data_IF_363537340548
#
_entry.id   IF_363537340548
#
_cell.length_a   1.000
_cell.length_b   1.000
_cell.length_c   1.000
_cell.angle_alpha   90.00
_cell.angle_beta   90.00
_cell.angle_gamma   90.00
#
_symmetry.space_group_name_H-M   'P 1'
#
loop_
_entity.id
_entity.type
_entity.pdbx_description
1 polymer ?
#
# COMPACT_ATOMS: atom_id res chain seq x y z
N UNK A 1 12.58 9.95 -13.86
CA UNK A 1 12.03 9.04 -15.23
C UNK A 1 12.88 7.99 -15.44
N UNK A 2 12.31 6.82 -15.70
CA UNK A 2 12.64 5.95 -16.15
C UNK A 2 12.05 4.94 -17.37
N UNK A 3 12.41 4.62 -18.47
CA UNK A 3 11.75 3.92 -19.69
C UNK A 3 12.92 2.38 -19.36
N UNK A 4 12.06 1.67 -19.18
CA UNK A 4 12.09 -0.06 -19.13
C UNK A 4 11.86 -0.70 -20.11
N UNK A 5 12.75 -1.55 -20.44
CA UNK A 5 12.26 -2.58 -21.72
C UNK A 5 12.23 -4.20 -21.37
N UNK A 6 11.89 -4.77 -21.22
CA UNK A 6 11.93 -6.07 -20.60
C UNK A 6 11.43 -7.59 -21.27
N UNK A 7 11.80 -8.79 -21.43
CA UNK A 7 10.99 -9.79 -22.02
C UNK A 7 10.72 -10.47 -20.67
N UNK A 8 9.15 -11.05 -20.65
CA UNK A 8 8.45 -12.01 -19.73
C UNK A 8 7.97 -12.92 -20.23
N UNK A 9 8.36 -14.09 -20.10
CA UNK A 9 7.79 -15.48 -20.85
C UNK A 9 6.32 -16.14 -19.49
N UNK A 10 5.42 -16.38 -20.71
CA UNK A 10 4.08 -16.48 -19.86
C UNK A 10 3.38 -17.56 -20.23
N UNK A 11 2.79 -18.51 -20.16
CA UNK A 11 2.14 -19.81 -20.39
C UNK A 11 2.88 -19.67 -22.02
N UNK A 12 4.23 -19.71 -21.89
CA UNK A 12 5.02 -20.51 -23.22
C UNK A 12 5.10 -19.28 -24.14
N UNK A 13 4.24 -17.85 -24.26
CA UNK A 13 4.78 -16.92 -24.83
C UNK A 13 5.25 -16.29 -24.62
N UNK A 14 6.40 -15.42 -25.38
CA UNK A 14 7.31 -14.33 -24.95
C UNK A 14 6.61 -12.89 -24.76
N UNK A 15 6.77 -11.95 -24.14
CA UNK A 15 5.81 -10.77 -23.78
C UNK A 15 7.01 -9.87 -23.72
N UNK A 16 7.20 -8.90 -24.60
CA UNK A 16 7.92 -7.93 -24.64
C UNK A 16 7.26 -6.66 -24.28
N UNK A 17 8.02 -6.07 -22.93
CA UNK A 17 7.08 -4.87 -22.09
C UNK A 17 7.61 -3.79 -21.92
N UNK A 18 7.28 -2.93 -22.66
CA UNK A 18 8.27 -1.40 -22.30
C UNK A 18 7.16 -0.42 -21.47
N UNK A 19 7.56 -0.45 -20.57
CA UNK A 19 6.77 0.95 -19.15
C UNK A 19 7.97 2.03 -19.23
N UNK A 20 6.96 2.99 -18.99
CA UNK A 20 7.55 4.24 -18.73
C UNK A 20 7.21 4.59 -16.91
N UNK A 21 7.98 5.07 -16.20
CA UNK A 21 8.08 5.34 -14.78
C UNK A 21 8.42 6.89 -14.33
N UNK A 22 7.64 7.51 -13.88
CA UNK A 22 7.62 8.87 -13.80
C UNK A 22 7.27 8.96 -12.27
N UNK A 23 8.39 9.92 -11.43
CA UNK A 23 8.44 9.93 -10.23
C UNK A 23 8.65 11.53 -10.13
N UNK A 24 7.95 12.17 -8.79
CA UNK A 24 8.38 13.51 -8.40
C UNK A 24 8.28 13.98 -6.68
N UNK A 25 9.08 14.06 -6.17
CA UNK A 25 8.58 14.22 -4.95
C UNK A 25 9.18 15.29 -4.11
N UNK A 26 8.53 15.66 -3.56
CA UNK A 26 8.98 16.82 -2.42
C UNK A 26 9.08 17.10 -0.99
N UNK A 27 10.52 17.84 -0.32
CA UNK A 27 10.04 18.13 1.61
C UNK A 27 9.97 19.37 1.56
N UNK A 28 9.49 19.89 0.81
CA UNK A 28 9.79 22.04 0.95
C UNK A 28 9.10 22.42 1.95
N UNK A 29 8.18 21.74 2.61
CA UNK A 29 7.17 21.77 3.74
C UNK A 29 7.63 20.29 4.75
N UNK A 30 8.72 20.62 5.64
CA UNK A 30 9.06 20.02 6.54
C UNK A 30 8.00 18.95 7.40
N UNK A 31 6.82 19.39 7.42
CA UNK A 31 5.43 18.94 8.09
C UNK A 31 4.89 18.34 6.98
N UNK A 32 4.82 18.59 5.78
CA UNK A 32 3.92 17.77 4.45
C UNK A 32 5.06 17.86 3.37
N UNK A 33 5.65 16.57 4.01
CA UNK A 33 6.42 15.73 2.50
C UNK A 33 5.25 14.92 1.63
N UNK A 34 5.50 14.99 0.08
CA UNK A 34 4.49 14.34 -0.82
C UNK A 34 5.37 14.31 -1.61
N UNK A 35 4.81 13.41 -2.31
CA UNK A 35 5.22 12.60 -3.99
C UNK A 35 4.00 11.95 -4.23
N UNK A 36 3.97 11.98 -5.64
CA UNK A 36 3.42 11.26 -6.99
C UNK A 36 4.55 10.38 -7.35
N UNK A 37 4.00 9.50 -8.34
CA UNK A 37 4.05 8.39 -9.12
C UNK A 37 3.46 8.22 -10.42
N UNK A 38 3.93 8.04 -11.55
CA UNK A 38 3.13 7.65 -12.50
C UNK A 38 3.08 6.62 -13.56
N UNK A 39 3.04 5.32 -13.56
CA UNK A 39 3.57 3.98 -14.71
C UNK A 39 3.02 4.17 -15.81
N UNK A 40 2.97 3.82 -17.02
CA UNK A 40 2.23 3.89 -18.08
C UNK A 40 3.16 2.86 -18.86
N UNK A 41 2.82 1.83 -20.01
CA UNK A 41 3.03 1.04 -20.05
C UNK A 41 2.23 -0.59 -20.66
N UNK A 42 3.04 -1.07 -21.31
CA UNK A 42 2.78 -2.78 -21.35
C UNK A 42 2.54 -3.25 -19.96
N UNK A 43 1.36 -4.26 -20.12
CA UNK A 43 1.17 -4.98 -18.95
C UNK A 43 0.69 -6.54 -19.28
N UNK A 44 0.84 -7.90 -18.30
CA UNK A 44 0.13 -9.10 -19.47
C UNK A 44 -0.61 -9.27 -18.33
N UNK A 45 -1.55 -9.82 -19.17
CA UNK A 45 -2.88 -10.46 -18.46
C UNK A 45 -2.43 -11.70 -18.16
N UNK A 46 -2.59 -12.53 -17.18
CA UNK A 46 -2.21 -13.56 -16.93
C UNK A 46 -3.46 -14.64 -16.79
N UNK A 47 -4.73 -14.43 -17.84
CA UNK A 47 -5.22 -15.56 -17.88
C UNK A 47 -4.53 -16.65 -18.72
N UNK A 48 -4.78 -17.83 -17.90
CA UNK A 48 -3.91 -19.21 -18.61
C UNK A 48 -4.48 -19.75 -19.58
N UNK A 49 -5.78 -19.38 -20.21
CA UNK A 49 -5.85 -19.75 -21.03
C UNK A 49 -6.30 -19.32 -22.79
N UNK A 50 -6.08 -17.51 -22.06
CA UNK A 50 -6.12 -16.87 -23.36
C UNK A 50 -4.91 -16.04 -22.69
N UNK A 51 -3.92 -16.03 -22.37
CA UNK A 51 -2.59 -14.72 -22.23
C UNK A 51 -2.77 -13.52 -23.17
N UNK A 52 -2.68 -12.30 -23.02
CA UNK A 52 -2.42 -10.99 -23.80
C UNK A 52 -1.66 -9.78 -23.18
N UNK A 53 -0.99 -9.50 -23.89
CA UNK A 53 -0.33 -8.40 -23.83
C UNK A 53 -1.23 -6.54 -23.66
N UNK A 54 -1.81 -6.59 -22.71
CA UNK A 54 -2.53 -5.45 -22.25
C UNK A 54 -1.86 -3.99 -21.89
N UNK A 55 -2.48 -3.27 -21.28
CA UNK A 55 -1.89 -1.65 -21.34
C UNK A 55 -2.32 -1.48 -20.03
N UNK A 56 -1.25 -0.77 -18.99
CA UNK A 56 -1.46 -0.35 -17.95
C UNK A 56 -1.04 0.90 -17.61
N UNK A 57 -2.15 1.74 -16.70
CA UNK A 57 -1.50 2.94 -16.56
C UNK A 57 -1.72 2.89 -14.72
N UNK A 58 -0.99 2.98 -13.97
CA UNK A 58 -0.52 2.94 -12.44
C UNK A 58 -0.27 5.30 -12.16
N UNK A 59 -1.09 5.40 -11.46
CA UNK A 59 -0.95 6.57 -10.49
C UNK A 59 -1.00 6.56 -9.40
N UNK A 60 0.43 6.97 -8.19
CA UNK A 60 0.30 7.13 -7.31
C UNK A 60 0.51 8.30 -6.47
N UNK A 61 -0.48 8.35 -5.32
CA UNK A 61 0.03 9.89 -4.59
C UNK A 61 0.36 9.60 -2.85
N UNK A 62 1.40 9.75 -2.27
CA UNK A 62 1.67 9.57 -1.00
C UNK A 62 1.89 10.74 -0.07
N UNK A 63 1.64 11.36 0.82
CA UNK A 63 1.90 12.37 1.63
C UNK A 63 1.87 11.58 3.33
N UNK A 64 2.49 12.84 3.32
CA UNK A 64 2.83 12.59 5.03
C UNK A 64 2.88 14.21 5.85
N UNK A 65 1.56 13.96 6.97
CA UNK A 65 1.39 14.96 7.55
C UNK A 65 1.78 15.07 9.12
N UNK A 66 2.47 16.19 9.54
CA UNK A 66 3.27 16.37 10.95
C UNK A 66 2.74 17.22 11.59
N UNK A 67 1.64 17.13 12.10
CA UNK A 67 0.80 18.89 12.78
C UNK A 67 1.95 18.83 13.78
N UNK A 68 1.98 17.98 14.24
CA UNK A 68 3.17 17.91 16.02
C UNK A 68 3.94 17.28 15.55
N UNK A 69 4.84 17.12 17.05
CA UNK A 69 6.13 16.09 17.23
C UNK A 69 5.40 14.92 17.50
N UNK A 70 4.60 14.81 17.97
CA UNK A 70 4.25 13.16 18.44
C UNK A 70 3.01 12.59 17.44
N UNK A 71 2.68 13.13 16.37
CA UNK A 71 1.75 12.81 15.43
C UNK A 71 2.19 13.19 13.89
N UNK A 72 2.01 11.38 13.26
CA UNK A 72 2.95 11.62 12.17
C UNK A 72 1.17 11.13 11.79
N UNK A 73 0.75 11.81 10.10
CA UNK A 73 -0.05 10.86 9.79
C UNK A 73 0.36 10.56 8.11
N UNK A 74 0.15 9.71 7.49
CA UNK A 74 0.74 9.17 6.31
C UNK A 74 -1.09 8.83 5.31
N UNK A 75 -0.89 8.90 4.09
CA UNK A 75 -1.69 8.49 3.40
C UNK A 75 -1.17 8.40 1.82
N UNK A 76 -1.78 6.92 1.34
CA UNK A 76 -1.01 6.69 0.02
C UNK A 76 -2.39 6.27 -0.96
N UNK A 77 -2.34 6.84 -1.80
CA UNK A 77 -3.72 6.72 -2.76
C UNK A 77 -2.67 5.70 -4.12
N UNK A 78 -3.49 5.26 -4.44
CA UNK A 78 -3.02 4.29 -6.42
C UNK A 78 -4.16 4.20 -6.66
N UNK A 79 -4.52 4.36 -7.94
CA UNK A 79 -5.10 4.47 -9.01
C UNK A 79 -4.45 3.04 -10.03
N UNK A 80 -5.07 2.56 -10.39
CA UNK A 80 -4.75 1.32 -11.49
C UNK A 80 -5.61 1.18 -12.08
N UNK A 81 -5.19 1.75 -13.75
CA UNK A 81 -6.27 0.96 -15.25
C UNK A 81 -5.61 0.04 -15.92
N UNK A 82 -6.15 -0.79 -16.31
CA UNK A 82 -6.11 -1.65 -17.46
C UNK A 82 -7.03 -2.02 -18.64
N UNK A 83 -6.46 -2.49 -19.74
CA UNK A 83 -7.15 -2.12 -20.60
C UNK A 83 -6.78 -3.21 -21.86
N UNK A 84 -7.25 -3.28 -22.83
CA UNK A 84 -6.86 -4.87 -23.76
C UNK A 84 -5.66 -4.32 -24.73
N UNK A 85 -5.52 -3.34 -24.86
CA UNK A 85 -4.71 -3.01 -25.63
C UNK A 85 -4.72 -1.19 -25.35
N UNK A 86 -3.51 -0.28 -25.84
CA UNK A 86 -3.08 0.94 -25.37
C UNK A 86 -4.45 1.53 -26.95
N UNK A 87 -5.12 2.44 -26.16
CA UNK A 87 -6.29 3.12 -27.01
C UNK A 87 -7.83 2.13 -26.96
N UNK A 88 -7.83 0.68 -26.01
CA UNK A 88 -8.75 -0.43 -26.81
C UNK A 88 -9.18 -0.20 -25.31
N UNK A 89 -10.22 -1.56 -25.12
CA UNK A 89 -11.49 -1.58 -24.18
C UNK A 89 -10.91 -1.62 -22.53
N UNK A 90 -11.20 -0.99 -22.02
CA UNK A 90 -10.91 -0.72 -20.55
C UNK A 90 -11.51 -2.22 -19.85
N UNK A 91 -10.23 -3.04 -19.17
CA UNK A 91 -11.09 -3.96 -18.81
C UNK A 91 -11.35 -4.36 -17.55
N UNK A 92 -10.67 -3.18 -16.60
CA UNK A 92 -10.26 -2.97 -14.71
C UNK A 92 -9.92 -1.67 -14.96
N UNK A 93 -10.15 -0.81 -13.39
CA UNK A 93 -9.91 -0.42 -12.66
C UNK A 93 -9.76 -0.56 -11.27
N UNK A 94 -9.52 0.20 -10.35
CA UNK A 94 -9.82 0.09 -9.13
C UNK A 94 -8.54 1.17 -8.27
N UNK A 95 -9.00 1.70 -6.97
CA UNK A 95 -8.49 2.52 -6.26
C UNK A 95 -8.15 1.69 -4.64
N UNK A 96 -7.22 2.09 -4.38
CA UNK A 96 -6.20 1.52 -3.14
C UNK A 96 -6.15 2.82 -2.52
N UNK A 97 -6.76 3.27 -1.08
CA UNK A 97 -5.97 3.83 -0.42
C UNK A 97 -5.74 3.44 1.14
N UNK A 98 -4.62 3.84 1.63
CA UNK A 98 -4.07 3.39 2.70
C UNK A 98 -3.45 4.59 3.43
N UNK A 99 -4.34 4.86 4.74
CA UNK A 99 -4.14 5.61 5.99
C UNK A 99 -3.13 5.42 6.89
N UNK A 100 -2.02 5.93 7.31
CA UNK A 100 -1.24 5.51 8.72
C UNK A 100 -1.21 6.49 9.59
N UNK A 101 -1.17 6.08 10.79
CA UNK A 101 -1.00 7.03 12.06
C UNK A 101 -0.11 6.47 13.04
N UNK A 102 1.10 7.34 13.26
CA UNK A 102 1.58 7.23 13.97
C UNK A 102 1.46 8.16 15.20
N UNK A 103 1.68 7.93 16.45
CA UNK A 103 1.57 8.96 17.71
C UNK A 103 1.99 8.33 19.36
N UNK A 104 2.90 9.25 19.30
CA UNK A 104 4.06 8.49 20.40
C UNK A 104 3.17 9.46 22.25
N UNK A 105 3.06 8.48 22.17
CA UNK A 105 2.28 8.68 23.53
C UNK A 105 3.00 9.14 24.74
N UNK A 106 4.44 8.76 24.91
CA UNK A 106 5.33 9.07 25.60
C UNK A 106 6.91 9.09 24.73
N UNK A 107 7.22 8.80 25.41
CA UNK A 107 9.51 8.65 25.08
C UNK A 107 9.25 7.64 24.56
N UNK A 108 8.49 6.35 25.40
CA UNK A 108 8.81 4.95 25.91
C UNK A 108 7.68 4.47 24.94
N UNK A 109 6.32 4.76 24.89
CA UNK A 109 5.06 4.36 24.29
C UNK A 109 4.66 4.68 23.23
N UNK A 110 4.33 3.95 21.74
CA UNK A 110 3.97 4.85 20.96
C UNK A 110 2.75 4.12 20.36
N UNK A 111 2.23 4.13 19.81
CA UNK A 111 0.47 4.10 19.22
C UNK A 111 1.11 4.08 17.47
N UNK A 112 0.56 2.79 16.76
CA UNK A 112 0.66 3.04 15.32
C UNK A 112 -0.91 2.26 15.25
N UNK A 113 -1.45 3.25 13.78
CA UNK A 113 -3.05 2.12 13.46
C UNK A 113 -2.07 2.40 11.81
N UNK A 114 -3.39 1.81 10.95
CA UNK A 114 -3.21 1.32 9.63
C UNK A 114 -4.51 1.34 8.86
N UNK A 115 -5.21 1.88 8.29
CA UNK A 115 -6.61 1.54 7.57
C UNK A 115 -6.25 1.70 6.11
N UNK A 116 -6.26 0.66 5.26
CA UNK A 116 -6.85 0.05 4.02
C UNK A 116 -7.73 -0.36 3.34
N UNK A 117 -8.40 0.71 2.39
CA UNK A 117 -9.28 0.69 1.54
C UNK A 117 -9.05 -0.15 0.27
N UNK A 118 -9.40 -1.04 -0.59
CA UNK A 118 -9.54 -1.38 -1.57
C UNK A 118 -11.05 -1.86 -2.47
N UNK A 119 -11.28 -1.11 -3.48
CA UNK A 119 -12.27 -0.40 -4.24
C UNK A 119 -12.81 -2.03 -4.91
N UNK A 120 -11.79 -3.09 -5.58
CA UNK A 120 -11.64 -3.51 -6.15
C UNK A 120 -12.66 -5.06 -5.34
N UNK A 121 -12.03 -5.35 -4.15
CA UNK A 121 -12.44 -6.04 -3.14
C UNK A 121 -13.55 -5.27 -2.43
N UNK A 122 -14.25 -4.38 -2.42
CA UNK A 122 -14.88 -3.76 -1.31
C UNK A 122 -14.21 -3.98 0.52
N UNK A 123 -13.29 -4.24 0.41
CA UNK A 123 -12.76 -4.62 1.77
C UNK A 123 -11.96 -3.61 1.97
N UNK A 124 -12.16 -3.02 3.66
CA UNK A 124 -11.33 -2.45 4.55
C UNK A 124 -10.77 -3.41 5.09
N UNK A 125 -9.26 -2.85 5.36
CA UNK A 125 -8.56 -4.00 6.60
C UNK A 125 -7.90 -2.66 7.90
N UNK A 126 -8.00 -3.00 8.77
CA UNK A 126 -7.49 -2.41 10.22
C UNK A 126 -6.37 -3.19 11.08
N UNK A 127 -5.12 -2.18 11.39
CA UNK A 127 -4.52 -3.01 12.19
C UNK A 127 -4.11 -1.69 12.70
N UNK A 128 -3.67 -1.93 14.30
CA UNK A 128 -3.36 -1.22 15.43
C UNK A 128 -1.97 -1.94 16.08
N UNK A 129 -1.00 -1.27 16.59
CA UNK A 129 0.17 -1.74 16.79
C UNK A 129 0.80 -0.39 18.22
N UNK A 130 0.91 -0.89 19.57
CA UNK A 130 1.48 -0.51 20.46
C UNK A 130 2.40 -1.22 20.94
N UNK A 131 3.91 -0.14 20.75
CA UNK A 131 5.05 -0.24 20.55
C UNK A 131 5.29 0.06 22.35
N UNK A 132 6.08 -0.50 23.06
CA UNK A 132 6.81 -0.04 24.16
C UNK A 132 7.99 -0.48 24.46
N UNK A 133 8.58 0.40 24.22
CA UNK A 133 10.67 0.82 25.01
C UNK A 133 10.67 0.71 26.25
N UNK A 134 10.94 -0.09 26.97
CA UNK A 134 11.66 0.06 28.31
C UNK A 134 12.83 0.45 28.98
N UNK A 135 13.63 -0.09 28.24
CA UNK A 135 15.07 0.06 27.53
C UNK A 135 15.95 -0.12 26.26
N UNK A 136 16.94 0.99 26.32
CA UNK A 136 17.20 0.66 24.87
C UNK A 136 17.99 -0.82 24.85
N UNK A 137 17.13 -1.34 23.68
CA UNK A 137 17.36 -3.07 23.56
C UNK A 137 16.41 -3.76 24.02
N UNK A 138 15.56 -3.39 25.01
CA UNK A 138 14.12 -4.03 25.71
C UNK A 138 12.64 -3.45 24.58
N UNK A 139 11.94 -4.37 23.92
CA UNK A 139 10.91 -3.62 23.45
C UNK A 139 9.65 -4.58 23.70
N UNK A 140 8.60 -4.50 24.19
CA UNK A 140 7.45 -5.23 23.39
C UNK A 140 6.28 -4.28 22.86
N UNK A 141 5.47 -5.43 21.94
CA UNK A 141 4.95 -5.41 20.68
C UNK A 141 3.11 -5.90 21.38
N UNK A 142 2.06 -5.02 21.21
CA UNK A 142 0.82 -5.74 21.09
C UNK A 142 0.56 -5.41 19.82
N UNK A 143 -0.55 -5.83 19.31
CA UNK A 143 -0.84 -5.65 17.85
C UNK A 143 -2.55 -6.90 17.85
N UNK A 144 -3.00 -6.00 16.89
CA UNK A 144 -3.99 -6.97 16.24
C UNK A 144 -4.31 -5.93 15.22
N UNK A 145 -4.45 -6.84 14.12
CA UNK A 145 -5.77 -6.76 12.77
C UNK A 145 -6.77 -7.40 12.72
N UNK A 146 -7.80 -6.85 11.37
CA UNK A 146 -8.64 -7.12 11.17
C UNK A 146 -8.85 -6.55 9.64
N UNK A 147 -9.77 -7.66 9.43
CA UNK A 147 -10.24 -7.47 7.73
C UNK A 147 -12.04 -7.14 8.03
N UNK A 148 -12.44 -6.25 7.32
CA UNK A 148 -13.50 -6.14 6.70
C UNK A 148 -14.18 -5.99 5.67
N UNK A 149 -15.27 -6.39 5.14
CA UNK A 149 -15.96 -6.71 3.80
C UNK A 149 -17.14 -6.14 3.69
N UNK A 150 -17.42 -5.36 2.97
CA UNK A 150 -18.97 -5.04 2.70
C UNK A 150 -19.65 -6.04 1.75
N UNK A 151 -21.11 -6.18 2.52
CA UNK A 151 -21.88 -7.10 1.71
C UNK A 151 -22.72 -6.01 0.99
N UNK A 152 -23.69 -7.01 0.08
CA UNK A 152 -24.40 -6.90 -1.10
C UNK A 152 -25.58 -5.05 -0.64
N UNK A 153 -25.92 -5.08 0.71
CA UNK A 153 -26.79 -4.73 1.16
C UNK A 153 -25.98 -3.16 1.95
N UNK A 154 -24.25 -3.22 2.16
CA UNK A 154 -23.68 -2.12 2.36
C UNK A 154 -23.25 -2.23 3.63
N UNK A 155 -23.94 -3.06 4.42
CA UNK A 155 -22.53 -2.92 5.87
C UNK A 155 -21.29 -3.62 6.01
N UNK A 156 -20.36 -3.72 6.73
CA UNK A 156 -18.90 -3.87 6.85
C UNK A 156 -19.45 -4.81 8.00
N UNK A 157 -18.86 -6.28 7.61
CA UNK A 157 -18.94 -7.67 7.98
C UNK A 157 -17.17 -8.02 8.40
N UNK A 158 -16.72 -7.83 9.57
CA UNK A 158 -15.47 -8.51 9.84
C UNK A 158 -15.16 -10.28 9.78
N UNK A 159 -14.61 -10.46 8.87
CA UNK A 159 -14.29 -11.69 8.46
C UNK A 159 -13.31 -12.45 9.39
N UNK A 160 -12.03 -12.18 9.34
CA UNK A 160 -10.63 -12.39 10.18
C UNK A 160 -10.29 -11.51 10.89
N UNK A 161 -9.59 -11.95 12.00
CA UNK A 161 -8.78 -10.79 13.03
C UNK A 161 -7.54 -12.29 13.54
N UNK A 162 -6.69 -11.37 13.89
CA UNK A 162 -5.70 -12.00 14.23
C UNK A 162 -5.37 -10.89 15.44
N UNK A 163 -4.48 -11.23 16.35
CA UNK A 163 -3.55 -10.81 17.93
C UNK A 163 -2.35 -11.44 17.84
N UNK A 164 -1.36 -10.41 18.13
CA UNK A 164 -0.28 -10.67 18.23
C UNK A 164 0.29 -9.98 19.41
N UNK A 165 1.68 -10.90 20.43
CA UNK A 165 2.48 -10.21 21.23
C UNK A 165 3.76 -10.63 20.26
N UNK A 166 5.06 -9.89 20.73
CA UNK A 166 6.10 -9.84 20.25
C UNK A 166 6.94 -9.16 21.22
N UNK A 167 8.10 -9.96 21.69
CA UNK A 167 8.97 -9.28 22.80
C UNK A 167 10.75 -9.18 21.99
N UNK A 168 10.72 -8.50 22.21
CA UNK A 168 12.37 -8.58 22.16
C UNK A 168 13.23 -8.17 23.48
N UNK A 169 14.83 -8.59 23.31
CA UNK A 169 15.69 -8.05 24.53
C UNK A 169 17.00 -8.23 23.85
N UNK A 170 17.65 -7.35 24.32
CA UNK A 170 19.06 -7.54 24.25
C UNK A 170 19.56 -8.02 25.73
N UNK A 171 20.30 -9.36 25.33
CA UNK A 171 21.28 -9.48 26.52
C UNK A 171 22.50 -9.13 26.36
N UNK A 172 23.26 -8.75 27.06
CA UNK A 172 24.41 -8.90 27.45
C UNK A 172 25.19 -9.23 28.72
N UNK A 173 26.63 -10.32 28.43
CA UNK A 173 27.46 -10.71 29.36
C UNK A 173 28.60 -10.45 29.50
#
# INVERSE_FOLDING_TARGET
MNLTRSMERYAEIDFNKTVLYLEANTNFISWLPFGFYFQTGHSINYDPDNPFLGYSNLYGLYLTLKPEKRLQLGLDINLQSYWREWGGEKLWDYLVIRQKTTFQISKTLALRTIVDYNDYYKKFFGSFLLSWVLRPGTLFYLGADSNFLRDEFGHYGRQNYGVFVKFSYWWRI
#
